data_IF_445571395363
#
_entry.id   IF_445571395363
#
_cell.length_a   1.000
_cell.length_b   1.000
_cell.length_c   1.000
_cell.angle_alpha   90.00
_cell.angle_beta   90.00
_cell.angle_gamma   90.00
#
_symmetry.space_group_name_H-M   'P 1'
#
loop_
_entity.id
_entity.type
_entity.pdbx_description
1 polymer ?
#
# COMPACT_ATOMS: atom_id res chain seq x y z
N UNK A 1 -6.70 -15.71 3.61
CA UNK A 1 -6.53 -13.99 3.52
C UNK A 1 -6.77 -13.59 2.32
N UNK A 2 -7.31 -12.43 2.32
CA UNK A 2 -7.57 -11.33 1.31
C UNK A 2 -6.96 -10.48 1.29
N UNK A 3 -5.68 -9.59 0.41
CA UNK A 3 -4.87 -8.86 0.60
C UNK A 3 -5.28 -7.74 -0.84
N UNK A 4 -5.49 -6.48 -0.43
CA UNK A 4 -5.56 -5.79 -1.16
C UNK A 4 -4.12 -4.71 -0.97
N UNK A 5 -3.58 -4.58 -1.82
CA UNK A 5 -1.76 -3.92 -2.09
C UNK A 5 -1.85 -2.77 -2.74
N UNK A 6 -1.44 -1.95 -2.45
CA UNK A 6 -1.07 -0.44 -2.86
C UNK A 6 0.32 0.08 -2.56
N UNK A 7 0.35 1.33 -3.60
CA UNK A 7 1.58 2.00 -3.15
C UNK A 7 1.51 3.43 -3.43
N UNK A 8 2.44 4.43 -3.35
CA UNK A 8 2.37 5.89 -3.74
C UNK A 8 3.78 5.92 -5.08
N UNK A 9 4.20 4.66 -5.33
CA UNK A 9 5.17 4.66 -6.52
C UNK A 9 4.68 4.51 -7.43
N UNK A 10 3.59 3.97 -7.77
CA UNK A 10 2.76 3.69 -9.29
C UNK A 10 2.16 1.99 -9.29
N UNK A 11 1.54 1.27 -10.16
CA UNK A 11 0.99 0.38 -9.80
C UNK A 11 1.94 -0.77 -10.69
N UNK A 12 2.96 -0.05 -11.29
CA UNK A 12 4.44 -0.86 -12.22
C UNK A 12 5.68 -0.87 -10.82
N UNK A 13 5.73 -0.26 -9.94
CA UNK A 13 6.76 0.03 -9.14
C UNK A 13 7.16 -1.28 -8.46
N UNK A 14 8.84 -1.60 -8.59
CA UNK A 14 9.28 -2.65 -8.14
C UNK A 14 9.53 -3.19 -7.16
N UNK A 15 9.12 -2.04 -5.73
CA UNK A 15 8.68 -2.29 -4.39
C UNK A 15 7.42 -3.37 -4.36
N UNK A 16 5.97 -2.47 -5.35
CA UNK A 16 4.62 -3.19 -5.21
C UNK A 16 5.11 -4.61 -5.58
N UNK A 17 6.00 -4.87 -6.57
CA UNK A 17 6.34 -5.94 -7.49
C UNK A 17 6.70 -7.69 -5.99
N UNK A 18 7.56 -6.43 -5.20
CA UNK A 18 8.61 -7.08 -4.53
C UNK A 18 7.41 -7.07 -3.26
N UNK A 19 6.61 -6.83 -3.26
CA UNK A 19 5.46 -6.89 -1.59
C UNK A 19 4.39 -8.03 -2.55
N UNK A 20 3.84 -8.14 -3.49
CA UNK A 20 3.04 -9.21 -3.95
C UNK A 20 3.81 -10.49 -3.77
N UNK A 21 5.07 -10.51 -4.26
CA UNK A 21 6.01 -11.19 -4.19
C UNK A 21 5.99 -12.43 -2.87
N UNK A 22 5.97 -11.11 -2.07
CA UNK A 22 6.40 -11.59 -0.05
C UNK A 22 4.52 -12.25 0.32
N UNK A 23 4.03 -11.69 -0.10
CA UNK A 23 2.51 -12.53 0.15
C UNK A 23 1.90 -13.61 -0.22
N UNK A 24 1.97 -14.79 0.34
CA UNK A 24 1.38 -15.78 0.51
C UNK A 24 -0.02 -15.97 0.69
N UNK A 25 -1.29 -15.62 -0.72
CA UNK A 25 -2.61 -15.90 -0.66
C UNK A 25 -2.69 -15.09 -1.85
N UNK A 26 -4.29 -15.02 -1.71
CA UNK A 26 -5.02 -14.10 -2.82
C UNK A 26 -4.88 -12.98 -2.06
N UNK A 27 -4.54 -11.78 -3.44
CA UNK A 27 -4.20 -10.56 -3.32
C UNK A 27 -4.49 -10.06 -4.55
N UNK A 28 -5.30 -8.72 -4.81
CA UNK A 28 -5.74 -7.64 -5.38
C UNK A 28 -4.66 -6.34 -5.69
N UNK A 29 -4.14 -6.24 -6.95
CA UNK A 29 -3.15 -4.80 -6.60
C UNK A 29 -4.15 -3.48 -7.30
N UNK A 30 -4.67 -2.32 -6.29
CA UNK A 30 -5.39 -1.22 -6.43
C UNK A 30 -4.09 -0.23 -6.06
N UNK A 31 -3.31 0.35 -7.34
CA UNK A 31 -2.32 1.02 -7.02
C UNK A 31 -2.55 2.62 -7.92
N UNK A 32 -1.92 3.76 -8.01
CA UNK A 32 -1.58 4.95 -8.37
C UNK A 32 -1.20 4.65 -10.12
N UNK A 33 -2.14 4.90 -10.69
CA UNK A 33 -1.39 4.99 -12.39
C UNK A 33 0.02 6.00 -12.81
N UNK A 34 0.28 6.79 -11.91
CA UNK A 34 1.31 7.45 -11.98
C UNK A 34 1.73 7.62 -10.11
N UNK A 35 3.80 8.03 -10.49
CA UNK A 35 4.04 8.21 -8.84
C UNK A 35 3.42 9.21 -7.86
N UNK A 36 3.07 9.04 -7.00
CA UNK A 36 1.85 10.30 -5.88
C UNK A 36 2.77 10.72 -5.05
N UNK A 37 4.54 10.49 -4.81
CA UNK A 37 5.18 10.47 -3.68
C UNK A 37 5.01 12.45 -3.38
N UNK A 38 5.18 12.37 -1.67
CA UNK A 38 4.52 13.52 -1.04
C UNK A 38 2.95 14.03 -1.15
N UNK A 39 1.89 13.13 -1.59
CA UNK A 39 1.04 13.86 -1.74
C UNK A 39 0.06 13.72 -0.29
N UNK A 40 0.67 13.13 0.99
CA UNK A 40 -0.01 13.39 1.81
C UNK A 40 -1.18 12.28 1.91
N UNK A 41 -2.38 12.44 2.99
CA UNK A 41 -3.20 11.70 3.11
C UNK A 41 -4.50 12.62 1.83
N UNK A 42 -4.03 12.96 0.42
CA UNK A 42 -4.73 13.63 -0.36
C UNK A 42 -5.99 12.53 -1.14
N UNK A 43 -7.03 13.01 -0.90
CA UNK A 43 -8.04 12.45 -1.18
C UNK A 43 -9.01 13.23 -2.27
N UNK A 44 -9.32 12.94 -3.94
CA UNK A 44 -10.02 13.27 -4.76
C UNK A 44 -11.16 13.54 -3.93
N UNK A 45 -11.68 15.05 -4.55
CA UNK A 45 -12.53 14.92 -4.25
C UNK A 45 -13.83 16.11 -5.27
N UNK A 46 -15.27 16.40 -5.12
CA UNK A 46 -16.16 16.14 -6.40
C UNK A 46 -15.57 16.53 -7.27
N UNK A 47 -15.76 16.28 -8.76
CA UNK A 47 -15.87 17.14 -10.21
C UNK A 47 -14.72 16.73 -10.65
N UNK A 48 -13.51 15.80 -10.17
CA UNK A 48 -12.80 14.62 -10.64
C UNK A 48 -13.18 13.25 -10.61
N UNK A 49 -13.58 12.63 -11.34
CA UNK A 49 -13.62 11.16 -11.40
C UNK A 49 -12.78 10.26 -11.79
N UNK A 50 -12.56 9.10 -10.75
CA UNK A 50 -11.04 8.75 -11.36
C UNK A 50 -11.49 7.14 -11.61
N UNK A 51 -10.55 7.42 -13.02
CA UNK A 51 -10.51 6.36 -13.77
C UNK A 51 -9.57 4.82 -13.67
N UNK A 52 -10.32 4.14 -13.26
CA UNK A 52 -9.95 2.75 -13.27
C UNK A 52 -9.40 1.79 -14.33
N UNK A 53 -7.88 1.72 -14.75
CA UNK A 53 -7.32 0.90 -16.11
C UNK A 53 -7.11 -0.31 -15.23
N UNK A 54 -7.78 -1.59 -15.64
CA UNK A 54 -7.18 -2.95 -15.76
C UNK A 54 -5.83 -3.16 -16.70
N UNK A 55 -4.79 -3.66 -15.65
CA UNK A 55 -3.43 -3.58 -15.88
C UNK A 55 -3.07 -5.16 -16.48
N UNK A 56 -3.96 -5.99 -15.92
CA UNK A 56 -3.36 -7.41 -15.67
C UNK A 56 -4.16 -7.93 -14.91
N UNK A 57 -4.21 -9.51 -15.01
CA UNK A 57 -5.18 -10.29 -13.57
C UNK A 57 -4.81 -9.87 -12.40
N UNK A 58 -5.85 -8.91 -11.84
CA UNK A 58 -5.80 -8.53 -9.84
C UNK A 58 -4.80 -7.34 -10.04
N UNK A 59 -4.66 -6.44 -11.36
CA UNK A 59 -4.10 -5.59 -11.04
C UNK A 59 -4.51 -4.42 -11.75
N UNK A 60 -4.95 -3.16 -11.28
CA UNK A 60 -5.72 -2.40 -11.23
C UNK A 60 -5.18 -0.88 -11.20
N UNK A 61 -5.00 0.34 -12.03
CA UNK A 61 -4.23 1.26 -12.14
C UNK A 61 -5.29 2.54 -11.91
N UNK A 62 -5.02 3.19 -10.67
CA UNK A 62 -6.26 3.95 -10.46
C UNK A 62 -5.56 5.69 -10.55
N UNK A 63 -6.58 6.71 -11.84
CA UNK A 63 -5.72 8.53 -11.88
C UNK A 63 -5.75 9.13 -10.45
N UNK A 64 -5.59 8.43 -9.52
CA UNK A 64 -5.95 8.89 -8.17
C UNK A 64 -4.57 8.82 -6.94
N UNK A 65 -4.24 9.47 -5.82
CA UNK A 65 -3.57 9.02 -4.96
C UNK A 65 -3.87 7.41 -4.36
N UNK A 66 -2.52 7.52 -3.30
CA UNK A 66 -2.73 5.94 -2.47
C UNK A 66 -4.11 5.85 -1.41
N UNK A 67 -4.82 6.73 -1.23
CA UNK A 67 -5.78 7.07 -0.37
C UNK A 67 -7.06 6.72 -1.18
N UNK A 68 -6.95 7.41 -2.26
CA UNK A 68 -8.69 6.85 -3.56
C UNK A 68 -8.40 5.32 -3.88
N UNK A 69 -6.82 4.72 -4.79
CA UNK A 69 -6.95 3.28 -4.61
C UNK A 69 -7.08 2.76 -3.50
N UNK A 70 -6.88 2.81 -2.12
CA UNK A 70 -7.06 2.26 -1.28
C UNK A 70 -8.85 2.60 -0.81
N UNK A 71 -9.37 3.15 -1.12
CA UNK A 71 -11.05 3.70 -0.91
C UNK A 71 -11.71 3.17 -2.37
N UNK A 72 -11.21 3.33 -3.49
CA UNK A 72 -11.90 2.06 -4.71
C UNK A 72 -11.72 1.01 -4.76
N UNK A 73 -10.37 0.24 -4.49
CA UNK A 73 -10.19 -0.87 -4.00
C UNK A 73 -11.34 -1.59 -3.15
N UNK A 74 -11.59 -0.97 -1.62
CA UNK A 74 -12.10 -1.34 -0.50
C UNK A 74 -13.96 -1.32 -0.86
N UNK A 75 -14.48 -0.53 -1.65
CA UNK A 75 -15.70 0.23 -2.10
C UNK A 75 -16.20 -0.97 -3.01
N UNK A 76 -15.62 -0.88 -4.15
CA UNK A 76 -16.05 -1.15 -5.85
C UNK A 76 -15.43 -1.98 -6.13
N UNK A 77 -13.76 -2.62 -5.84
CA UNK A 77 -13.15 -3.44 -6.68
C UNK A 77 -13.09 -4.97 -6.36
N UNK A 78 -12.77 -4.93 -4.91
CA UNK A 78 -12.49 -5.91 -3.93
C UNK A 78 -13.35 -6.41 -2.85
N UNK A 79 -14.13 -7.29 -2.69
CA UNK A 79 -14.71 -7.65 -2.09
C UNK A 79 -14.34 -8.80 -1.09
N UNK A 80 -14.86 -9.14 0.50
CA UNK A 80 -14.03 -9.76 1.26
C UNK A 80 -12.16 -9.29 1.62
N UNK A 81 -11.87 -8.38 1.65
CA UNK A 81 -10.71 -7.58 2.02
C UNK A 81 -10.66 -8.07 3.45
N UNK A 82 -9.36 -9.11 4.12
CA UNK A 82 -8.96 -9.07 5.22
C UNK A 82 -7.85 -8.00 5.82
N UNK A 83 -7.00 -7.30 4.77
CA UNK A 83 -6.08 -6.41 4.82
C UNK A 83 -5.57 -6.04 4.22
N UNK A 84 -5.27 -4.50 3.86
CA UNK A 84 -4.48 -3.30 3.01
C UNK A 84 -3.10 -3.39 3.81
N UNK A 85 -2.24 -3.74 2.44
CA UNK A 85 -0.73 -3.82 2.69
C UNK A 85 -0.18 -2.41 1.88
N UNK A 86 0.44 -1.48 2.18
CA UNK A 86 1.02 -0.20 1.05
C UNK A 86 2.41 -0.54 0.79
N UNK A 87 3.00 -0.44 -0.34
CA UNK A 87 4.43 -0.47 0.00
C UNK A 87 4.85 -1.35 -1.21
N UNK A 88 6.23 -1.73 -1.21
CA UNK A 88 7.38 -1.54 -0.65
C UNK A 88 8.12 -0.26 -0.82
N UNK A 89 8.15 0.82 0.08
CA UNK A 89 8.45 2.26 -0.37
C UNK A 89 9.71 2.31 -0.80
N UNK A 90 10.38 2.84 -1.20
CA UNK A 90 11.75 3.29 -1.78
C UNK A 90 12.26 4.11 -0.42
N UNK A 91 12.43 4.39 0.82
CA UNK A 91 12.94 5.12 1.70
C UNK A 91 12.35 5.02 3.04
N UNK A 92 12.31 5.64 3.70
CA UNK A 92 11.84 5.45 5.07
C UNK A 92 10.93 6.65 5.34
N UNK A 93 10.06 6.04 6.03
CA UNK A 93 8.16 6.88 6.98
C UNK A 93 8.44 6.75 8.42
N UNK A 94 9.32 8.03 8.41
CA UNK A 94 9.65 8.03 9.90
C UNK A 94 9.08 9.48 10.57
N UNK A 95 9.21 9.15 11.58
CA UNK A 95 8.83 10.77 12.71
C UNK A 95 7.37 11.21 11.38
N UNK A 96 7.74 12.82 11.62
CA UNK A 96 7.08 13.74 10.96
C UNK A 96 6.56 13.48 9.07
N UNK A 97 7.48 12.26 8.63
CA UNK A 97 7.31 12.08 7.00
C UNK A 97 5.69 11.22 7.04
N UNK A 98 5.66 10.62 8.07
CA UNK A 98 4.33 9.54 8.24
C UNK A 98 3.40 10.28 7.72
N UNK A 99 3.27 11.78 7.91
CA UNK A 99 2.33 12.85 7.48
C UNK A 99 2.17 13.02 5.91
N UNK A 100 3.29 12.85 5.50
CA UNK A 100 3.54 13.60 4.35
C UNK A 100 3.54 12.37 3.64
N UNK A 101 3.72 10.82 3.95
CA UNK A 101 3.71 9.50 3.31
C UNK A 101 2.57 9.22 2.34
N UNK A 102 2.54 9.05 1.08
CA UNK A 102 1.46 8.55 0.39
C UNK A 102 1.38 6.97 0.49
N UNK A 103 2.17 6.32 1.19
CA UNK A 103 2.53 4.62 1.55
C UNK A 103 1.63 4.85 3.10
N UNK A 104 1.95 6.15 3.54
CA UNK A 104 1.03 5.50 5.15
C UNK A 104 -0.37 6.28 5.15
N UNK A 105 -0.71 6.78 4.13
CA UNK A 105 -1.81 7.23 3.59
C UNK A 105 -2.69 6.13 3.08
N UNK A 106 -2.17 5.13 2.30
CA UNK A 106 -3.25 4.00 2.09
C UNK A 106 -3.28 2.76 2.84
N UNK A 107 -2.77 2.88 3.95
CA UNK A 107 -3.29 2.24 5.49
C UNK A 107 -3.79 2.73 6.64
N UNK A 108 -3.69 4.08 6.17
CA UNK A 108 -4.65 4.99 7.27
C UNK A 108 -6.20 5.23 6.84
N UNK A 109 -6.14 5.12 5.53
CA UNK A 109 -7.15 4.94 4.67
C UNK A 109 -8.44 3.63 5.03
N UNK A 110 -7.59 3.06 4.96
CA UNK A 110 -7.97 0.92 6.02
C UNK A 110 -8.47 1.53 6.88
N UNK A 111 -7.61 1.74 8.09
CA UNK A 111 -7.89 1.98 9.16
C UNK A 111 -9.20 3.15 9.37
N UNK A 112 -9.76 3.57 8.63
CA UNK A 112 -10.66 4.88 8.69
C UNK A 112 -12.23 4.36 7.76
N UNK A 113 -11.56 3.35 7.06
CA UNK A 113 -13.05 2.14 6.31
C UNK A 113 -12.74 0.66 7.43
N UNK A 114 -12.33 0.80 8.42
CA UNK A 114 -12.73 -0.16 9.80
C UNK A 114 -11.87 -1.81 9.29
N UNK A 115 -10.62 -1.29 8.17
CA UNK A 115 -9.93 -2.16 7.02
C UNK A 115 -8.43 -2.25 8.46
N UNK A 116 -7.56 -3.53 8.71
CA UNK A 116 -6.68 -3.31 9.17
C UNK A 116 -5.50 -3.13 7.98
N UNK A 117 -4.10 -2.86 8.58
CA UNK A 117 -3.47 -1.93 7.55
C UNK A 117 -2.34 -2.34 7.95
N UNK A 118 -1.00 -2.85 7.03
CA UNK A 118 0.41 -2.71 6.98
C UNK A 118 1.04 -1.75 6.14
N UNK A 119 1.75 -0.54 6.63
CA UNK A 119 2.87 0.35 5.48
C UNK A 119 4.24 -0.19 5.72
N UNK A 120 5.12 -0.38 4.40
CA UNK A 120 6.46 -0.98 4.89
C UNK A 120 6.88 -0.33 3.64
N UNK A 121 8.25 0.35 4.77
CA UNK A 121 9.04 1.17 4.15
C UNK A 121 10.60 0.69 3.63
N UNK A 122 11.11 0.97 2.88
CA UNK A 122 12.67 0.12 2.61
C UNK A 122 13.68 1.15 3.02
N UNK A 123 13.95 1.81 4.04
CA UNK A 123 15.31 2.57 4.30
C UNK A 123 16.84 2.42 4.17
N UNK A 124 17.17 2.74 3.11
CA UNK A 124 18.60 2.94 2.47
C UNK A 124 19.55 3.88 3.24
N UNK A 125 20.68 3.97 3.57
CA UNK A 125 21.72 4.28 4.08
C UNK A 125 22.08 4.56 3.03
N UNK A 126 22.92 6.11 2.66
CA UNK A 126 23.99 6.55 1.61
C UNK A 126 23.96 5.85 0.53
N UNK A 127 22.78 5.82 -0.18
CA UNK A 127 22.04 5.85 -1.72
C UNK A 127 22.64 4.36 -1.92
N UNK A 128 22.69 3.32 -1.04
CA UNK A 128 23.22 1.99 -1.36
C UNK A 128 22.43 1.81 -2.40
N UNK A 129 22.20 0.51 -3.48
CA UNK A 129 21.36 -0.05 -4.46
C UNK A 129 20.10 -0.99 -3.49
N UNK A 130 18.54 -0.57 -4.25
CA UNK A 130 17.99 -0.95 -3.40
C UNK A 130 17.70 -2.68 -3.84
N UNK A 131 17.54 -3.31 -2.67
CA UNK A 131 17.74 -4.62 -2.91
C UNK A 131 16.13 -5.38 -2.63
N UNK A 132 15.04 -5.24 -3.87
CA UNK A 132 13.99 -5.35 -3.50
C UNK A 132 14.05 -7.19 -2.96
N UNK A 133 14.23 -8.29 -3.55
CA UNK A 133 14.39 -9.40 -3.39
C UNK A 133 14.55 -9.09 -1.81
N UNK A 134 15.83 -9.30 -1.25
CA UNK A 134 15.92 -9.44 0.29
C UNK A 134 14.80 -7.93 0.94
N UNK A 135 14.11 -7.26 0.03
CA UNK A 135 12.91 -6.48 0.88
C UNK A 135 11.84 -7.52 1.38
N UNK A 136 11.67 -8.04 -0.05
CA UNK A 136 10.73 -8.77 0.14
C UNK A 136 10.40 -9.91 0.90
N UNK A 137 11.65 -10.47 1.32
CA UNK A 137 12.47 -11.80 2.15
C UNK A 137 11.89 -11.25 3.60
N UNK A 138 12.43 -9.79 3.93
CA UNK A 138 11.74 -9.38 5.03
C UNK A 138 10.41 -9.28 5.44
N UNK A 139 9.71 -8.43 4.90
CA UNK A 139 8.72 -8.23 4.08
C UNK A 139 7.51 -9.24 4.89
N UNK A 140 7.86 -10.94 4.11
CA UNK A 140 7.44 -11.57 4.38
C UNK A 140 7.67 -12.38 5.70
N UNK A 141 8.55 -12.43 6.14
CA UNK A 141 8.99 -12.45 7.95
C UNK A 141 8.02 -11.32 8.76
N UNK A 142 7.99 -10.36 8.41
CA UNK A 142 7.23 -9.83 9.15
C UNK A 142 6.09 -9.64 9.48
N UNK A 143 5.14 -9.95 8.13
CA UNK A 143 4.52 -10.11 8.01
C UNK A 143 3.36 -10.93 8.50
N UNK A 144 4.18 -12.66 8.60
CA UNK A 144 3.82 -13.90 9.33
C UNK A 144 3.19 -13.29 10.55
N UNK A 145 4.55 -12.29 11.06
CA UNK A 145 4.27 -12.07 12.51
C UNK A 145 3.18 -10.77 12.82
N UNK A 146 3.11 -10.18 11.82
CA UNK A 146 2.21 -8.98 12.65
C UNK A 146 0.69 -9.35 11.88
N UNK A 147 0.65 -10.60 10.94
CA UNK A 147 -1.05 -11.08 11.04
C UNK A 147 -1.64 -11.48 12.17
N UNK A 148 -0.54 -11.98 13.34
CA UNK A 148 -1.13 -12.87 14.47
C UNK A 148 -1.15 -11.65 15.29
N UNK A 149 -0.82 -10.22 15.66
CA UNK A 149 -0.88 -9.50 16.58
C UNK A 149 -2.42 -8.49 16.36
N UNK A 150 -3.00 -8.70 17.26
CA UNK A 150 -4.36 -7.69 17.22
C UNK A 150 -4.16 -6.54 17.12
N UNK A 151 -4.98 -5.79 16.12
CA UNK A 151 -5.37 -4.45 16.25
C UNK A 151 -6.50 -3.86 16.13
N UNK A 152 -6.20 -2.63 17.27
CA UNK A 152 -7.66 -1.80 17.76
C UNK A 152 -8.20 -1.28 16.29
N UNK A 153 -9.58 -0.75 16.41
CA UNK A 153 -10.07 -0.37 15.06
C UNK A 153 -9.31 0.91 15.14
N UNK A 154 -9.32 0.89 13.84
CA UNK A 154 -8.48 2.70 13.78
C UNK A 154 -6.88 2.51 14.11
N UNK A 155 -6.03 1.75 14.44
CA UNK A 155 -4.61 1.04 14.33
C UNK A 155 -4.74 0.51 12.54
N UNK A 156 -2.97 0.61 12.74
CA UNK A 156 -2.16 0.17 11.25
C UNK A 156 -1.05 0.30 12.19
N UNK A 157 -0.18 -0.88 11.54
CA UNK A 157 1.33 -1.04 11.58
C UNK A 157 1.86 -0.17 10.68
N UNK A 158 3.33 0.35 10.95
CA UNK A 158 4.60 1.08 10.01
C UNK A 158 5.92 0.60 9.94
N UNK A 159 6.14 0.30 8.93
CA UNK A 159 7.72 -0.61 9.28
C UNK A 159 8.25 -0.57 8.26
#
# INVERSE_FOLDING_TARGET
>A
MKFLLTNDDGYDAPGLDALRGAVNGNSVTVAPLEHQSGCSHRVSMWGNPLEVTEKGPDVHAVSGTTADCTRVGLIHLVEDVDWVLSGINQGGNLGHDIYLSGTVAGVREAAFQGKPGIAFSHYTRNGNALDWERAGGWVRRVLDHLLEEPLEPGEFWNV
#
